data_IF_336712365589
#
_entry.id   IF_336712365589
#
_cell.length_a   1.000
_cell.length_b   1.000
_cell.length_c   1.000
_cell.angle_alpha   90.00
_cell.angle_beta   90.00
_cell.angle_gamma   90.00
#
_symmetry.space_group_name_H-M   'P 1'
#
loop_
_entity.id
_entity.type
_entity.pdbx_description
1 polymer ?
#
# COMPACT_ATOMS: atom_id res chain seq x y z
N UNK A 1 1.31 13.34 -24.77
CA UNK A 1 0.44 14.01 -24.23
C UNK A 1 -0.90 13.02 -23.86
N UNK A 2 -0.56 12.84 -22.80
CA UNK A 2 -2.01 11.62 -22.43
C UNK A 2 -3.68 12.09 -22.23
N UNK A 3 -4.28 11.10 -22.54
CA UNK A 3 -5.36 11.90 -22.31
C UNK A 3 -5.64 11.25 -21.08
N UNK A 4 -6.79 11.97 -20.39
CA UNK A 4 -7.19 11.59 -19.29
C UNK A 4 -8.31 11.03 -19.51
N UNK A 5 -8.69 9.82 -18.38
CA UNK A 5 -9.79 9.18 -18.78
C UNK A 5 -9.72 8.31 -16.78
N UNK A 6 -11.32 9.28 -16.40
CA UNK A 6 -11.51 8.81 -14.81
C UNK A 6 -12.27 7.42 -14.61
N UNK A 7 -12.02 6.88 -13.14
CA UNK A 7 -12.60 6.29 -13.00
C UNK A 7 -13.39 6.52 -12.17
N UNK A 8 -15.00 6.25 -12.24
CA UNK A 8 -16.06 6.61 -11.72
C UNK A 8 -16.72 5.14 -11.04
N UNK A 9 -16.74 5.33 -9.64
CA UNK A 9 -17.58 4.53 -8.82
C UNK A 9 -18.79 5.69 -8.91
N UNK A 10 -19.99 5.15 -8.75
CA UNK A 10 -21.28 5.88 -8.84
C UNK A 10 -22.02 5.28 -7.43
N UNK A 11 -22.68 6.16 -7.18
CA UNK A 11 -24.35 5.37 -6.79
C UNK A 11 -25.30 6.93 -6.42
N UNK A 12 -26.48 6.33 -6.96
CA UNK A 12 -27.81 7.03 -7.02
C UNK A 12 -28.59 6.62 -5.72
N UNK A 13 -29.01 7.87 -5.12
CA UNK A 13 -30.03 7.59 -4.05
C UNK A 13 -30.85 8.55 -3.95
N UNK A 14 -32.24 7.94 -3.49
CA UNK A 14 -33.79 8.74 -4.17
C UNK A 14 -34.27 8.95 -2.35
N UNK A 15 -34.53 10.05 -2.34
CA UNK A 15 -34.94 11.09 -1.20
C UNK A 15 -36.31 10.88 -1.22
N UNK A 16 -37.89 10.63 -1.27
CA UNK A 16 -38.60 10.79 -0.92
C UNK A 16 -39.04 12.17 0.12
N UNK A 17 -39.51 13.15 -0.04
CA UNK A 17 -39.89 14.04 0.19
C UNK A 17 -41.77 14.23 0.20
N UNK A 18 -42.27 14.22 1.93
CA UNK A 18 -43.75 14.73 1.34
C UNK A 18 -43.77 16.07 1.15
N UNK A 19 -44.75 16.84 0.72
CA UNK A 19 -45.01 18.19 0.40
C UNK A 19 -45.34 18.97 1.57
N UNK A 20 -46.57 17.59 2.54
CA UNK A 20 -47.07 19.02 3.77
C UNK A 20 -46.02 19.37 4.69
N UNK A 21 -44.60 18.24 5.05
CA UNK A 21 -44.00 18.89 6.02
C UNK A 21 -42.90 19.90 5.54
N UNK A 22 -42.77 20.41 3.92
CA UNK A 22 -41.71 21.50 3.69
C UNK A 22 -42.43 22.79 3.67
N UNK A 23 -44.02 23.21 3.67
CA UNK A 23 -44.42 24.22 3.53
C UNK A 23 -44.68 24.87 4.61
N UNK A 24 -44.30 24.91 5.79
CA UNK A 24 -43.94 25.44 7.03
C UNK A 24 -42.54 25.67 7.44
N UNK A 25 -41.62 25.12 7.01
CA UNK A 25 -40.22 24.79 6.95
C UNK A 25 -39.62 26.69 7.08
N UNK A 26 -39.26 27.45 8.01
CA UNK A 26 -38.61 28.42 7.95
C UNK A 26 -37.25 28.71 6.74
N UNK A 27 -37.34 30.12 5.91
CA UNK A 27 -36.13 30.18 5.75
C UNK A 27 -34.39 29.86 6.53
N UNK A 28 -33.50 29.39 5.90
CA UNK A 28 -32.31 28.95 6.59
C UNK A 28 -32.72 27.50 7.06
N UNK A 29 -33.63 27.21 7.16
CA UNK A 29 -33.60 25.93 7.71
C UNK A 29 -34.19 24.07 6.74
N UNK A 30 -34.06 23.60 6.81
CA UNK A 30 -33.82 22.09 5.94
C UNK A 30 -34.28 20.99 6.59
N UNK A 31 -34.88 20.20 5.58
CA UNK A 31 -34.73 18.39 5.89
C UNK A 31 -33.77 17.60 5.91
N UNK A 32 -33.46 16.66 6.38
CA UNK A 32 -32.34 15.98 5.73
C UNK A 32 -32.73 14.59 5.23
N UNK A 33 -31.94 13.59 4.89
CA UNK A 33 -32.23 12.25 4.08
C UNK A 33 -31.81 11.50 5.28
N UNK A 34 -32.34 10.10 5.29
CA UNK A 34 -31.12 9.34 6.08
C UNK A 34 -29.70 8.80 5.71
N UNK A 35 -28.90 9.01 6.46
CA UNK A 35 -27.41 8.19 6.24
C UNK A 35 -27.73 7.42 5.48
N UNK A 36 -26.74 7.17 4.08
CA UNK A 36 -26.68 6.44 2.94
C UNK A 36 -25.45 6.20 2.90
N UNK A 37 -25.34 4.72 2.02
CA UNK A 37 -23.37 4.79 1.88
C UNK A 37 -23.50 5.05 0.02
N UNK A 38 -22.08 5.36 0.14
CA UNK A 38 -21.70 5.20 -1.09
C UNK A 38 -19.97 5.18 -1.27
N UNK A 39 -19.65 4.24 -1.97
CA UNK A 39 -18.28 3.79 -1.89
C UNK A 39 -17.42 3.81 -0.80
N UNK A 40 -18.25 3.35 0.18
CA UNK A 40 -17.87 2.80 1.95
C UNK A 40 -17.58 4.54 2.73
N UNK A 41 -17.91 5.35 1.87
CA UNK A 41 -18.31 6.70 2.92
C UNK A 41 -19.95 7.10 3.27
N UNK A 42 -19.58 8.00 3.88
CA UNK A 42 -21.35 8.09 4.66
C UNK A 42 -22.04 9.55 4.04
N UNK A 43 -22.88 9.48 3.82
CA UNK A 43 -23.48 10.76 2.86
C UNK A 43 -25.03 11.00 3.45
N UNK A 44 -25.31 12.13 3.66
CA UNK A 44 -26.62 12.32 3.14
C UNK A 44 -26.97 14.01 2.18
N UNK A 45 -28.11 14.22 2.00
CA UNK A 45 -28.76 15.27 1.51
C UNK A 45 -29.41 16.04 2.31
N UNK A 46 -29.48 17.79 2.34
CA UNK A 46 -30.05 18.65 2.68
C UNK A 46 -30.63 19.48 1.78
N UNK A 47 -32.05 19.59 2.22
CA UNK A 47 -33.21 20.11 1.45
C UNK A 47 -33.38 21.30 2.10
N UNK A 48 -33.54 22.41 1.52
CA UNK A 48 -33.82 24.10 1.87
C UNK A 48 -34.89 24.46 1.27
N UNK A 49 -36.21 24.24 1.50
CA UNK A 49 -37.47 24.47 0.35
C UNK A 49 -37.70 25.96 0.21
N UNK A 50 -36.77 26.82 1.22
CA UNK A 50 -37.30 28.49 1.09
C UNK A 50 -35.87 29.15 0.55
N UNK A 51 -34.91 28.11 0.14
CA UNK A 51 -33.64 29.02 0.84
C UNK A 51 -33.10 29.58 1.90
N UNK A 52 -32.06 30.67 1.65
CA UNK A 52 -31.40 31.31 2.72
C UNK A 52 -31.75 32.77 2.94
N UNK A 53 -32.04 33.13 1.09
CA UNK A 53 -32.08 34.83 0.91
C UNK A 53 -33.56 34.72 0.39
N UNK A 54 -34.18 36.06 0.19
CA UNK A 54 -36.09 36.57 -0.30
C UNK A 54 -36.32 36.35 -1.78
N UNK A 55 -35.07 35.41 -2.76
CA UNK A 55 -35.41 35.43 -3.96
C UNK A 55 -36.18 33.98 -3.83
N UNK A 56 -36.40 32.72 -2.81
CA UNK A 56 -37.73 32.00 -2.46
C UNK A 56 -36.78 30.69 -3.60
N UNK A 57 -35.55 30.75 -3.82
CA UNK A 57 -34.57 29.84 -4.09
C UNK A 57 -33.93 28.55 -3.32
N UNK A 58 -35.02 27.60 -3.70
CA UNK A 58 -34.46 26.59 -3.12
C UNK A 58 -33.15 25.98 -2.77
N UNK A 59 -32.84 25.28 -1.84
CA UNK A 59 -31.45 25.01 -2.19
C UNK A 59 -31.19 23.22 -1.93
N UNK A 60 -30.44 22.48 -2.33
CA UNK A 60 -29.69 21.13 -1.88
C UNK A 60 -28.36 20.94 -1.71
N UNK A 61 -28.33 20.85 -1.02
CA UNK A 61 -26.58 20.16 -0.04
C UNK A 61 -26.52 18.80 0.19
N UNK A 62 -25.35 17.93 -0.48
CA UNK A 62 -24.61 17.14 -0.53
C UNK A 62 -23.57 17.28 1.11
N UNK A 63 -24.17 16.30 1.52
CA UNK A 63 -22.85 16.10 2.99
C UNK A 63 -22.19 14.62 3.01
N UNK A 64 -21.03 14.92 2.88
CA UNK A 64 -20.34 13.33 3.13
C UNK A 64 -19.59 13.44 4.11
N UNK A 65 -19.25 12.48 4.85
CA UNK A 65 -18.09 12.06 6.20
C UNK A 65 -17.10 10.74 5.32
N UNK A 66 -15.63 11.47 5.03
CA UNK A 66 -14.94 10.65 4.41
C UNK A 66 -14.29 9.85 5.63
N UNK A 67 -14.34 8.25 5.50
CA UNK A 67 -13.61 7.17 6.21
C UNK A 67 -12.81 6.84 5.95
N UNK A 68 -12.09 7.19 4.42
CA UNK A 68 -10.44 6.64 3.85
C UNK A 68 -9.96 8.03 3.41
N UNK A 69 -9.10 8.72 4.02
CA UNK A 69 -8.15 9.87 3.32
C UNK A 69 -9.77 11.39 2.77
N UNK A 70 -9.24 12.04 2.06
CA UNK A 70 -9.54 13.12 1.20
C UNK A 70 -9.83 12.19 0.24
N UNK A 71 -11.05 12.69 -0.42
CA UNK A 71 -11.97 12.15 -1.35
C UNK A 71 -12.27 13.64 -2.33
N UNK A 72 -12.31 13.52 -3.82
CA UNK A 72 -13.07 14.21 -4.74
C UNK A 72 -13.91 13.49 -5.64
N UNK A 73 -15.12 14.02 -5.30
CA UNK A 73 -16.28 13.45 -6.29
C UNK A 73 -17.06 14.63 -6.69
N UNK A 74 -17.83 14.44 -7.93
CA UNK A 74 -18.80 15.12 -8.64
C UNK A 74 -19.82 14.60 -8.20
N UNK A 75 -21.30 15.58 -8.04
CA UNK A 75 -22.38 14.77 -7.87
C UNK A 75 -23.48 15.67 -8.47
N UNK A 76 -24.89 14.87 -8.86
CA UNK A 76 -25.56 15.67 -9.31
C UNK A 76 -27.18 15.53 -8.65
N UNK A 77 -27.96 16.57 -8.57
CA UNK A 77 -29.54 16.61 -7.91
C UNK A 77 -30.19 16.42 -9.32
N UNK A 78 -31.67 15.62 -9.01
CA UNK A 78 -32.35 15.40 -10.01
C UNK A 78 -34.09 15.76 -9.59
N UNK A 79 -34.92 15.82 -9.83
CA UNK A 79 -36.17 15.54 -9.20
C UNK A 79 -36.85 14.71 -9.98
N UNK A 80 -37.53 13.88 -9.77
CA UNK A 80 -38.76 12.98 -10.25
C UNK A 80 -40.02 13.46 -10.25
N UNK A 81 -40.84 13.92 -12.10
CA UNK A 81 -42.03 14.44 -12.25
C UNK A 81 -42.85 13.45 -11.52
N UNK A 82 -43.86 13.30 -11.81
CA UNK A 82 -45.27 12.76 -11.25
C UNK A 82 -45.21 11.11 -12.22
N UNK A 83 -44.94 11.27 -13.18
CA UNK A 83 -44.42 10.03 -14.28
C UNK A 83 -43.06 8.87 -13.54
N UNK A 84 -42.59 9.65 -12.29
CA UNK A 84 -41.52 9.47 -12.16
C UNK A 84 -40.33 8.98 -12.85
N UNK A 85 -40.30 10.07 -14.08
CA UNK A 85 -38.91 10.30 -14.97
C UNK A 85 -38.35 11.29 -14.50
N UNK A 86 -36.94 11.42 -15.09
CA UNK A 86 -36.38 12.46 -14.50
C UNK A 86 -35.70 13.72 -15.11
N UNK A 87 -37.21 14.80 -14.53
CA UNK A 87 -37.35 16.10 -15.67
C UNK A 87 -35.51 17.01 -16.06
N UNK A 88 -35.49 17.02 -17.08
CA UNK A 88 -34.34 17.72 -17.81
C UNK A 88 -34.15 19.42 -17.10
N UNK A 89 -35.13 19.67 -17.11
CA UNK A 89 -35.29 21.17 -16.27
C UNK A 89 -34.83 21.42 -14.73
N UNK A 90 -34.84 20.02 -14.15
CA UNK A 90 -34.65 20.08 -12.69
C UNK A 90 -33.69 19.32 -12.52
N UNK A 91 -32.45 19.43 -13.47
CA UNK A 91 -30.92 18.57 -12.95
C UNK A 91 -29.91 20.37 -12.59
N UNK A 92 -29.06 19.21 -11.57
CA UNK A 92 -27.82 20.29 -11.36
C UNK A 92 -26.72 19.44 -11.06
N UNK A 93 -25.52 19.92 -11.60
CA UNK A 93 -24.72 18.81 -11.34
C UNK A 93 -23.21 19.99 -10.94
N UNK A 94 -22.72 19.37 -9.54
CA UNK A 94 -21.29 20.05 -9.07
C UNK A 94 -20.46 19.39 -9.53
N UNK A 95 -19.08 19.90 -10.53
CA UNK A 95 -18.76 19.16 -11.27
C UNK A 95 -17.17 18.37 -10.61
N UNK A 96 -16.93 19.41 -9.28
CA UNK A 96 -15.87 18.67 -8.28
C UNK A 96 -15.84 18.91 -7.03
N UNK A 97 -15.40 18.33 -6.21
CA UNK A 97 -15.55 18.71 -4.58
C UNK A 97 -14.70 18.10 -3.86
N UNK A 98 -14.07 18.73 -3.39
CA UNK A 98 -13.25 17.93 -2.02
C UNK A 98 -14.10 17.69 -0.95
N UNK A 99 -14.17 16.53 -0.55
CA UNK A 99 -14.40 16.38 1.15
C UNK A 99 -13.39 15.73 1.96
N UNK A 100 -12.95 16.21 3.10
CA UNK A 100 -11.73 15.62 3.96
C UNK A 100 -12.00 14.72 4.79
N UNK A 101 -11.06 14.09 5.33
CA UNK A 101 -11.42 12.81 6.50
C UNK A 101 -11.92 13.85 7.71
N UNK A 102 -12.27 12.87 8.55
CA UNK A 102 -13.09 12.89 9.85
C UNK A 102 -14.01 14.16 10.16
N UNK A 103 -14.43 15.35 8.99
CA UNK A 103 -15.42 15.64 9.33
C UNK A 103 -16.87 15.65 8.21
N UNK A 104 -17.62 16.24 8.58
CA UNK A 104 -19.19 16.58 7.78
C UNK A 104 -18.80 17.58 6.70
N UNK A 105 -18.20 17.15 5.17
CA UNK A 105 -17.96 18.12 4.13
C UNK A 105 -19.54 18.68 3.51
N UNK A 106 -20.34 19.75 3.94
CA UNK A 106 -21.09 19.82 2.75
C UNK A 106 -20.70 21.03 1.53
N UNK A 107 -21.21 20.65 0.79
CA UNK A 107 -21.49 21.54 -0.79
C UNK A 107 -22.70 20.95 -1.26
N UNK A 108 -23.14 21.95 -2.23
CA UNK A 108 -24.49 22.05 -2.45
C UNK A 108 -24.75 23.08 -3.52
N UNK A 109 -25.97 23.07 -4.20
CA UNK A 109 -26.61 24.13 -5.67
C UNK A 109 -27.24 24.27 -4.95
N UNK A 110 -27.73 25.91 -5.51
CA UNK A 110 -28.98 26.55 -5.56
C UNK A 110 -29.96 26.41 -6.61
N UNK A 111 -31.22 26.43 -6.48
CA UNK A 111 -32.42 25.96 -7.53
C UNK A 111 -33.36 26.84 -7.51
N UNK A 112 -33.20 27.96 -8.73
CA UNK A 112 -34.26 28.54 -8.85
C UNK A 112 -35.07 28.21 -9.64
N UNK A 113 -36.30 27.57 -8.87
CA UNK A 113 -37.67 27.04 -9.07
C UNK A 113 -39.00 27.90 -8.39
N UNK A 114 -39.65 28.19 -9.55
CA UNK A 114 -40.78 28.79 -9.34
C UNK A 114 -41.60 27.53 -8.05
N UNK A 115 -42.37 27.89 -7.25
CA UNK A 115 -43.08 26.61 -6.60
C UNK A 115 -44.39 26.15 -6.81
N UNK A 116 -44.63 27.21 -7.56
CA UNK A 116 -46.28 26.49 -8.26
C UNK A 116 -46.05 25.73 -9.27
N UNK A 117 -44.61 25.73 -10.37
CA UNK A 117 -44.11 24.42 -10.95
C UNK A 117 -43.90 23.42 -10.51
N UNK A 118 -43.27 23.70 -8.92
CA UNK A 118 -42.52 22.56 -8.30
C UNK A 118 -43.98 21.32 -8.05
N UNK A 119 -45.42 22.17 -7.63
CA UNK A 119 -46.53 21.12 -6.97
C UNK A 119 -46.97 20.66 -8.27
N UNK A 120 -47.07 21.28 -9.76
CA UNK A 120 -48.44 20.80 -10.82
C UNK A 120 -47.29 19.62 -11.10
N UNK A 121 -46.01 19.30 -11.66
CA UNK A 121 -45.18 18.74 -12.29
C UNK A 121 -44.62 17.86 -11.41
N UNK A 122 -44.33 17.87 -10.45
CA UNK A 122 -43.46 16.96 -9.62
C UNK A 122 -44.16 16.40 -8.36
N UNK A 123 -45.01 16.52 -7.85
CA UNK A 123 -45.48 16.32 -6.64
C UNK A 123 -46.73 15.16 -6.97
N UNK A 124 -46.98 13.83 -6.72
CA UNK A 124 -47.61 12.85 -6.78
C UNK A 124 -47.86 12.51 -5.71
N UNK A 125 -49.34 11.77 -5.20
CA UNK A 125 -50.37 11.46 -4.18
C UNK A 125 -49.48 12.11 -3.09
N UNK A 126 -49.16 13.57 -3.02
CA UNK A 126 -48.46 14.40 -2.24
C UNK A 126 -47.26 14.66 -1.65
N UNK A 127 -46.35 13.73 -2.27
CA UNK A 127 -44.52 13.20 -2.20
C UNK A 127 -44.55 13.81 -3.57
N UNK A 128 -42.84 14.29 -3.54
CA UNK A 128 -41.90 14.13 -4.42
C UNK A 128 -40.85 13.34 -4.70
N UNK A 129 -39.80 13.24 -5.53
CA UNK A 129 -38.50 12.02 -5.25
C UNK A 129 -37.52 13.44 -5.71
N UNK A 130 -36.35 13.58 -4.64
CA UNK A 130 -35.08 14.09 -5.26
C UNK A 130 -33.99 12.80 -5.47
N UNK A 131 -33.52 12.95 -6.27
CA UNK A 131 -32.26 11.75 -6.71
C UNK A 131 -31.07 12.68 -7.09
N UNK A 132 -30.22 11.66 -6.15
CA UNK A 132 -28.90 12.07 -5.71
C UNK A 132 -27.92 11.25 -6.74
N UNK A 133 -27.23 11.73 -7.45
CA UNK A 133 -26.01 10.54 -8.08
C UNK A 133 -24.84 11.10 -7.63
N UNK A 134 -23.93 10.47 -6.76
CA UNK A 134 -22.47 10.53 -6.70
C UNK A 134 -21.46 10.11 -7.71
N UNK A 135 -20.23 10.59 -8.13
CA UNK A 135 -19.67 10.45 -8.94
C UNK A 135 -18.25 10.40 -8.22
N UNK A 136 -17.50 9.44 -7.52
CA UNK A 136 -16.36 9.51 -6.96
C UNK A 136 -15.25 9.54 -8.58
N UNK A 137 -14.39 10.70 -8.65
CA UNK A 137 -13.62 10.56 -9.28
C UNK A 137 -12.17 9.99 -8.46
N UNK A 138 -11.64 9.53 -9.07
CA UNK A 138 -10.25 8.43 -8.66
C UNK A 138 -9.27 8.84 -10.29
N UNK A 139 -8.07 9.50 -9.59
CA UNK A 139 -6.97 9.69 -10.88
C UNK A 139 -6.52 8.25 -10.42
N UNK A 140 -7.01 7.38 -11.63
CA UNK A 140 -6.49 6.17 -11.81
C UNK A 140 -6.62 6.28 -13.24
N UNK A 141 -4.73 6.32 -13.93
CA UNK A 141 -3.99 5.80 -15.20
C UNK A 141 -5.14 4.94 -15.77
N UNK A 142 -5.70 5.11 -17.00
CA UNK A 142 -6.10 4.34 -17.68
C UNK A 142 -5.98 4.12 -19.13
N UNK A 143 -4.85 2.93 -19.05
CA UNK A 143 -3.85 2.57 -20.35
C UNK A 143 -5.45 2.36 -22.12
N UNK A 144 -4.57 2.92 -22.97
CA UNK A 144 -4.98 2.74 -24.32
C UNK A 144 -4.93 1.40 -24.80
N UNK A 145 -6.41 0.81 -25.91
CA UNK A 145 -6.74 -0.16 -26.19
C UNK A 145 -5.36 -0.71 -26.31
N UNK A 146 -5.23 -2.16 -25.34
CA UNK A 146 -3.66 -3.04 -25.34
C UNK A 146 -4.21 -4.80 -25.12
N UNK A 147 -4.08 -5.27 -25.92
CA UNK A 147 -3.92 -6.97 -26.17
C UNK A 147 -3.54 -7.24 -24.91
N UNK A 148 -3.56 -6.20 -23.61
CA UNK A 148 -2.49 -6.56 -22.34
C UNK A 148 -3.34 -6.32 -21.44
N UNK A 149 -3.53 -6.79 -20.22
CA UNK A 149 -5.25 -6.65 -19.16
C UNK A 149 -3.87 -6.92 -17.80
N UNK A 150 -4.56 -5.94 -17.08
CA UNK A 150 -3.98 -5.93 -15.36
C UNK A 150 -2.47 -5.68 -15.04
N UNK A 151 -1.78 -5.05 -16.16
CA UNK A 151 -0.63 -4.41 -16.02
C UNK A 151 0.68 -5.53 -15.51
N UNK A 152 0.18 -6.91 -15.47
CA UNK A 152 0.60 -8.40 -15.91
C UNK A 152 0.71 -8.51 -17.24
N UNK A 153 2.06 -8.51 -18.24
CA UNK A 153 2.16 -9.28 -18.89
C UNK A 153 1.80 -10.90 -19.15
N UNK A 154 0.46 -11.47 -19.87
CA UNK A 154 0.17 -12.45 -19.74
C UNK A 154 1.16 -14.05 -19.43
N UNK A 155 2.40 -13.29 -19.57
CA UNK A 155 4.11 -13.79 -19.51
C UNK A 155 4.48 -12.87 -18.41
N UNK A 156 5.22 -13.37 -17.38
CA UNK A 156 5.85 -12.45 -16.50
C UNK A 156 7.30 -13.25 -17.08
N UNK A 157 8.47 -12.02 -17.44
CA UNK A 157 9.75 -12.26 -17.86
C UNK A 157 10.62 -13.13 -16.95
N UNK A 158 9.88 -12.61 -15.65
CA UNK A 158 10.57 -13.71 -14.49
C UNK A 158 10.52 -14.99 -14.18
N UNK A 159 8.88 -15.29 -15.12
CA UNK A 159 7.86 -16.54 -14.85
C UNK A 159 8.96 -17.66 -16.08
N UNK A 160 9.38 -16.76 -17.39
CA UNK A 160 10.54 -17.22 -18.12
C UNK A 160 11.65 -17.47 -17.32
N UNK A 161 12.14 -16.78 -16.86
CA UNK A 161 13.57 -16.93 -16.22
C UNK A 161 13.77 -18.04 -15.64
N UNK A 162 12.68 -17.79 -14.95
CA UNK A 162 12.10 -18.93 -13.65
C UNK A 162 12.33 -20.45 -14.57
N UNK A 163 11.76 -20.93 -15.57
CA UNK A 163 11.57 -21.87 -15.94
C UNK A 163 12.84 -21.95 -16.83
N UNK A 164 13.57 -21.23 -17.55
CA UNK A 164 15.10 -21.60 -17.77
C UNK A 164 15.91 -22.05 -16.95
N UNK A 165 15.79 -21.44 -15.59
CA UNK A 165 16.51 -21.89 -14.28
C UNK A 165 16.01 -23.84 -14.26
N UNK A 166 15.06 -23.89 -14.01
CA UNK A 166 14.21 -24.70 -13.86
C UNK A 166 14.45 -26.80 -14.80
N UNK A 167 14.20 -25.71 -15.98
CA UNK A 167 14.58 -27.00 -17.18
C UNK A 167 16.22 -26.93 -17.65
N UNK A 168 17.18 -26.54 -17.15
CA UNK A 168 18.39 -25.77 -17.15
C UNK A 168 18.59 -26.61 -18.69
N UNK A 169 17.94 -25.25 -19.34
CA UNK A 169 18.19 -25.26 -20.81
C UNK A 169 19.23 -24.44 -21.25
N UNK A 170 20.34 -24.62 -21.90
CA UNK A 170 21.34 -24.21 -22.02
C UNK A 170 22.16 -23.81 -21.25
N UNK A 171 22.05 -24.13 -19.69
CA UNK A 171 22.86 -23.86 -18.69
C UNK A 171 24.45 -23.92 -19.08
N UNK A 172 25.35 -22.64 -18.88
CA UNK A 172 26.53 -23.25 -19.13
C UNK A 172 27.41 -23.01 -18.28
N UNK A 173 27.32 -23.27 -17.07
CA UNK A 173 28.34 -22.90 -15.94
C UNK A 173 27.20 -23.81 -14.43
N UNK A 174 28.21 -24.41 -13.63
CA UNK A 174 27.85 -25.02 -12.59
C UNK A 174 28.21 -24.98 -10.85
N UNK A 175 27.69 -25.20 -10.26
CA UNK A 175 28.03 -24.79 -8.91
C UNK A 175 27.91 -25.94 -8.12
N UNK A 176 29.12 -26.21 -7.18
CA UNK A 176 28.95 -26.85 -6.13
C UNK A 176 28.84 -26.25 -4.82
N UNK A 177 27.58 -27.00 -4.08
CA UNK A 177 27.31 -26.49 -2.50
C UNK A 177 26.97 -27.39 -1.66
N UNK A 178 27.80 -27.57 -0.57
CA UNK A 178 27.75 -29.03 0.23
C UNK A 178 27.64 -30.03 -0.41
N UNK A 179 27.91 -30.62 -1.60
CA UNK A 179 27.79 -31.32 -2.51
C UNK A 179 26.43 -31.91 -3.11
N UNK A 180 25.55 -30.78 -3.52
CA UNK A 180 24.86 -30.97 -4.40
C UNK A 180 25.35 -29.50 -5.24
N UNK A 181 24.82 -30.01 -6.73
CA UNK A 181 25.00 -29.37 -8.37
C UNK A 181 23.70 -28.58 -8.52
N UNK A 182 24.22 -27.24 -8.68
CA UNK A 182 23.20 -26.39 -9.03
C UNK A 182 23.86 -25.58 -10.53
N UNK A 183 22.93 -26.08 -11.76
CA UNK A 183 23.34 -25.26 -12.98
C UNK A 183 22.50 -23.93 -13.53
N UNK A 184 23.21 -23.23 -13.77
CA UNK A 184 22.66 -21.61 -14.09
C UNK A 184 23.36 -21.08 -15.34
N UNK A 185 23.07 -20.28 -15.69
CA UNK A 185 23.44 -19.49 -16.40
C UNK A 185 24.61 -17.93 -16.58
N UNK A 186 25.41 -18.30 -17.08
CA UNK A 186 26.64 -17.17 -16.80
C UNK A 186 26.08 -15.50 -16.99
N UNK A 187 25.48 -15.60 -18.23
CA UNK A 187 25.15 -14.20 -18.60
C UNK A 187 24.27 -13.75 -17.40
N UNK A 188 23.15 -14.77 -16.82
CA UNK A 188 21.88 -13.96 -16.17
C UNK A 188 22.20 -13.43 -15.09
N UNK A 189 23.05 -14.30 -14.50
CA UNK A 189 23.99 -14.35 -12.95
C UNK A 189 25.10 -13.06 -13.21
N UNK A 190 25.55 -12.87 -14.28
CA UNK A 190 26.98 -11.85 -14.17
C UNK A 190 26.16 -10.39 -14.79
N UNK A 191 25.02 -9.87 -15.19
CA UNK A 191 24.09 -9.21 -15.39
C UNK A 191 23.51 -8.87 -14.04
N UNK A 192 23.18 -9.68 -13.14
CA UNK A 192 22.39 -9.26 -11.65
C UNK A 192 23.94 -9.32 -10.48
N UNK A 193 24.33 -9.39 -10.39
CA UNK A 193 25.83 -9.72 -9.69
C UNK A 193 27.00 -8.97 -10.02
N UNK A 194 27.58 -8.11 -9.41
CA UNK A 194 29.01 -7.64 -10.00
C UNK A 194 29.95 -8.69 -9.49
N UNK A 195 29.53 -9.29 -8.35
CA UNK A 195 30.65 -10.79 -7.97
C UNK A 195 30.78 -11.57 -9.17
N UNK A 196 29.68 -12.36 -9.17
CA UNK A 196 28.91 -13.25 -10.68
C UNK A 196 29.77 -12.80 -11.81
N UNK A 197 29.86 -11.07 -11.94
CA UNK A 197 30.12 -10.68 -13.16
C UNK A 197 31.71 -10.70 -13.55
N UNK A 198 32.55 -10.32 -12.22
CA UNK A 198 34.07 -10.67 -12.26
C UNK A 198 34.50 -12.04 -12.34
N UNK A 199 33.90 -12.98 -11.76
CA UNK A 199 34.23 -14.20 -11.09
C UNK A 199 34.07 -15.31 -12.53
N UNK A 200 32.68 -15.03 -12.79
CA UNK A 200 32.14 -15.69 -14.17
C UNK A 200 32.53 -15.22 -15.70
N UNK A 201 32.81 -13.64 -15.87
CA UNK A 201 33.00 -12.91 -17.43
C UNK A 201 34.24 -12.33 -17.43
N UNK A 202 35.22 -12.28 -16.32
CA UNK A 202 36.26 -11.29 -15.42
C UNK A 202 37.30 -12.11 -16.35
N UNK A 203 38.46 -11.30 -16.49
CA UNK A 203 39.93 -12.01 -17.47
C UNK A 203 40.28 -13.06 -16.46
N UNK A 204 39.94 -13.44 -15.02
CA UNK A 204 40.76 -14.53 -14.45
C UNK A 204 39.67 -16.07 -14.85
N UNK A 205 38.04 -15.86 -15.23
CA UNK A 205 37.19 -16.67 -15.33
C UNK A 205 38.02 -18.22 -15.80
N UNK A 206 37.82 -19.10 -15.04
CA UNK A 206 37.64 -20.18 -15.27
C UNK A 206 37.30 -20.66 -16.75
N UNK A 207 38.19 -21.13 -17.98
CA UNK A 207 37.53 -21.70 -18.55
C UNK A 207 36.80 -23.19 -19.03
N UNK A 208 36.94 -24.08 -17.71
CA UNK A 208 36.63 -25.38 -17.45
C UNK A 208 35.34 -25.28 -17.05
N UNK A 209 34.72 -26.50 -17.28
CA UNK A 209 33.38 -27.00 -17.02
C UNK A 209 33.03 -28.08 -16.07
N UNK A 210 34.22 -27.95 -14.87
CA UNK A 210 34.40 -28.34 -13.46
C UNK A 210 33.45 -27.57 -12.54
N UNK A 211 32.56 -27.57 -11.65
CA UNK A 211 31.89 -26.92 -10.82
C UNK A 211 32.75 -26.00 -10.26
N UNK A 212 32.04 -25.02 -9.61
CA UNK A 212 32.71 -23.88 -8.99
C UNK A 212 32.01 -23.95 -7.20
N UNK A 213 32.95 -24.03 -6.48
CA UNK A 213 32.76 -24.36 -5.40
C UNK A 213 32.42 -23.46 -4.76
N UNK A 214 31.05 -23.65 -3.73
CA UNK A 214 30.83 -22.43 -2.61
C UNK A 214 30.94 -22.99 -1.32
N UNK A 215 31.53 -22.50 -0.48
CA UNK A 215 31.75 -23.12 0.86
C UNK A 215 30.93 -22.57 2.02
N UNK A 216 30.54 -21.21 1.15
CA UNK A 216 30.34 -20.39 3.38
C UNK A 216 28.37 -20.57 2.94
N UNK A 217 27.92 -21.00 2.01
CA UNK A 217 26.19 -20.86 1.25
C UNK A 217 25.80 -21.95 1.26
N UNK A 218 24.60 -21.94 2.95
CA UNK A 218 23.92 -23.45 2.57
C UNK A 218 23.13 -23.91 1.53
N UNK A 219 23.06 -25.08 1.32
CA UNK A 219 21.95 -25.17 -0.79
C UNK A 219 20.86 -24.67 -0.62
N UNK A 220 19.81 -24.56 0.08
CA UNK A 220 18.49 -24.01 0.36
C UNK A 220 18.63 -22.08 0.12
N UNK A 221 20.07 -21.32 0.86
CA UNK A 221 20.42 -19.84 0.81
C UNK A 221 20.68 -19.88 -0.38
N UNK A 222 21.77 -20.74 -1.09
CA UNK A 222 22.08 -20.81 -2.44
C UNK A 222 20.71 -20.99 -3.67
N UNK A 223 19.50 -21.62 -3.39
CA UNK A 223 18.75 -21.36 -4.10
C UNK A 223 18.15 -20.51 -4.03
N UNK A 224 17.80 -20.04 -2.88
CA UNK A 224 16.80 -18.90 -2.68
C UNK A 224 17.15 -17.93 -3.64
N UNK A 225 18.88 -17.43 -3.18
CA UNK A 225 19.62 -16.59 -4.06
C UNK A 225 19.60 -16.40 -6.25
N UNK A 226 19.76 -17.96 -5.75
CA UNK A 226 19.33 -18.10 -7.72
C UNK A 226 17.91 -17.69 -8.27
N UNK A 227 16.68 -18.32 -7.33
CA UNK A 227 15.31 -17.75 -7.20
C UNK A 227 15.38 -16.35 -7.71
N UNK A 228 15.87 -15.61 -6.90
CA UNK A 228 15.85 -14.21 -6.74
C UNK A 228 16.54 -13.00 -7.88
N UNK A 229 17.73 -14.16 -8.12
CA UNK A 229 18.11 -13.40 -9.77
C UNK A 229 17.66 -13.40 -10.68
N UNK A 230 16.84 -14.65 -11.01
CA UNK A 230 15.91 -14.81 -12.57
C UNK A 230 14.57 -13.95 -11.83
N UNK A 231 14.47 -13.80 -10.77
CA UNK A 231 12.88 -13.76 -10.40
C UNK A 231 12.23 -11.88 -10.05
N UNK A 232 13.76 -11.50 -9.23
CA UNK A 232 13.37 -10.42 -8.97
C UNK A 232 12.74 -11.20 -7.29
N UNK A 233 12.08 -11.96 -7.02
CA UNK A 233 11.34 -12.30 -5.70
C UNK A 233 12.20 -13.63 -4.85
N UNK A 234 11.23 -13.72 -3.40
CA UNK A 234 12.14 -14.80 -2.72
C UNK A 234 11.17 -15.61 -3.24
N UNK A 235 11.65 -17.34 -2.61
CA UNK A 235 10.48 -18.38 -2.65
C UNK A 235 9.75 -18.84 -1.80
N UNK A 236 8.42 -19.26 -1.80
CA UNK A 236 7.47 -19.42 -0.91
C UNK A 236 8.02 -20.09 0.45
N UNK A 237 8.73 -19.37 1.65
CA UNK A 237 9.18 -19.73 2.62
C UNK A 237 8.30 -20.41 3.53
N UNK A 238 6.89 -20.31 3.25
CA UNK A 238 5.66 -20.22 4.33
C UNK A 238 5.75 -22.11 4.90
N UNK A 239 6.30 -23.08 4.20
CA UNK A 239 5.78 -24.34 4.63
C UNK A 239 7.17 -24.66 5.28
N UNK A 240 8.22 -24.16 5.75
CA UNK A 240 8.95 -24.48 6.77
C UNK A 240 8.68 -23.39 7.54
N UNK A 241 7.90 -23.51 8.64
CA UNK A 241 7.41 -23.60 10.03
C UNK A 241 9.11 -24.28 10.73
N UNK A 242 9.46 -22.62 11.31
CA UNK A 242 10.46 -22.63 12.62
C UNK A 242 11.89 -21.74 12.07
N UNK A 243 12.27 -21.41 10.95
CA UNK A 243 13.71 -20.80 10.94
C UNK A 243 13.45 -19.46 9.99
N UNK A 244 12.53 -18.92 9.87
CA UNK A 244 12.27 -18.09 8.61
C UNK A 244 13.18 -16.82 8.70
N UNK A 245 13.60 -16.14 10.62
CA UNK A 245 14.26 -15.53 10.28
C UNK A 245 15.67 -15.40 10.11
N UNK A 246 16.36 -16.49 11.07
CA UNK A 246 17.71 -17.70 10.74
C UNK A 246 17.92 -17.68 9.20
N UNK A 247 17.22 -18.02 8.70
CA UNK A 247 16.81 -18.07 7.01
C UNK A 247 17.51 -16.45 6.44
N UNK A 248 16.90 -15.44 6.88
CA UNK A 248 16.71 -14.18 5.95
C UNK A 248 17.86 -13.62 6.53
N UNK A 249 18.48 -14.20 8.17
CA UNK A 249 20.09 -13.64 8.52
C UNK A 249 20.65 -14.35 7.10
N UNK A 250 20.74 -15.24 6.92
CA UNK A 250 21.88 -16.39 5.94
C UNK A 250 21.84 -15.66 5.02
N UNK A 251 20.72 -15.34 3.97
CA UNK A 251 20.73 -14.81 2.99
C UNK A 251 20.94 -13.39 2.83
N UNK A 252 20.44 -12.43 3.81
CA UNK A 252 21.42 -11.10 3.99
C UNK A 252 22.57 -11.66 4.06
N UNK A 253 23.54 -11.67 4.43
CA UNK A 253 24.90 -12.26 4.63
C UNK A 253 24.94 -12.80 3.21
N UNK A 254 24.85 -13.67 2.77
CA UNK A 254 24.82 -13.99 0.74
C UNK A 254 24.37 -12.70 0.00
N UNK A 255 23.22 -12.13 0.31
CA UNK A 255 23.36 -11.17 -0.43
C UNK A 255 24.54 -9.68 -0.53
N UNK A 256 24.68 -9.94 0.24
CA UNK A 256 25.70 -9.13 0.85
C UNK A 256 27.19 -9.33 -0.15
N UNK A 257 27.73 -10.40 0.28
CA UNK A 257 28.60 -11.21 -0.33
C UNK A 257 28.89 -11.02 -1.47
N UNK A 258 27.37 -11.23 -2.71
CA UNK A 258 27.39 -11.33 -3.67
C UNK A 258 26.93 -9.69 -4.55
N UNK A 259 26.66 -8.93 -3.76
CA UNK A 259 26.29 -7.54 -4.35
C UNK A 259 25.11 -8.12 -4.93
N UNK A 260 23.96 -7.95 -4.30
CA UNK A 260 22.50 -8.66 -4.77
C UNK A 260 21.59 -7.51 -3.87
N UNK A 261 21.99 -6.34 -4.04
CA UNK A 261 21.53 -4.99 -3.57
C UNK A 261 19.89 -5.16 -3.12
N UNK A 262 18.99 -5.29 -4.23
CA UNK A 262 17.70 -5.62 -4.15
C UNK A 262 17.30 -6.98 -2.97
N UNK A 263 18.08 -7.85 -3.38
CA UNK A 263 18.08 -8.89 -2.22
C UNK A 263 17.89 -8.56 -1.22
N UNK A 264 19.47 -7.79 -0.42
CA UNK A 264 19.78 -7.50 0.61
C UNK A 264 18.41 -6.28 1.18
N UNK A 265 18.28 -5.34 0.46
CA UNK A 265 16.89 -4.57 0.72
C UNK A 265 15.84 -5.27 1.27
N UNK A 266 15.23 -6.15 0.82
CA UNK A 266 13.99 -7.13 1.00
C UNK A 266 14.79 -7.73 2.47
N UNK A 267 15.90 -8.74 2.84
CA UNK A 267 15.89 -9.57 3.82
C UNK A 267 16.00 -8.35 4.82
N UNK A 268 16.41 -6.71 4.96
CA UNK A 268 16.21 -5.88 6.02
C UNK A 268 14.95 -5.38 6.17
N UNK A 269 14.12 -5.81 5.00
CA UNK A 269 12.93 -4.83 5.58
C UNK A 269 12.03 -6.23 5.96
N UNK A 270 12.51 -7.24 6.04
CA UNK A 270 11.58 -8.35 6.35
C UNK A 270 12.51 -8.88 7.92
N UNK A 271 13.61 -8.61 8.30
CA UNK A 271 14.56 -8.62 9.55
C UNK A 271 13.63 -7.71 10.45
N UNK A 272 13.58 -6.42 10.40
CA UNK A 272 13.65 -5.14 11.00
C UNK A 272 11.74 -5.46 11.39
N UNK A 273 11.28 -5.65 10.56
CA UNK A 273 9.47 -6.32 11.04
C UNK A 273 9.39 -7.23 11.90
N UNK A 274 10.39 -8.18 12.14
CA UNK A 274 10.96 -9.38 13.17
C UNK A 274 11.87 -9.17 14.16
N UNK A 275 11.88 -7.92 14.50
CA UNK A 275 12.20 -7.53 15.93
C UNK A 275 11.83 -8.03 17.23
N UNK A 276 12.23 -8.61 17.99
CA UNK A 276 11.60 -9.25 19.28
C UNK A 276 12.90 -9.42 20.44
N UNK A 277 12.18 -10.08 21.29
CA UNK A 277 13.18 -10.62 22.47
C UNK A 277 13.70 -11.24 22.31
N UNK A 278 13.57 -12.32 20.98
CA UNK A 278 14.34 -13.66 20.63
C UNK A 278 15.24 -13.18 19.63
N UNK A 279 15.06 -12.23 18.93
CA UNK A 279 15.59 -11.80 17.62
C UNK A 279 16.56 -10.52 17.61
N UNK A 280 16.29 -9.87 18.45
CA UNK A 280 17.17 -8.58 18.65
C UNK A 280 18.36 -8.67 18.90
N UNK A 281 19.31 -9.76 19.68
CA UNK A 281 20.09 -9.84 19.64
C UNK A 281 21.07 -10.15 18.41
N UNK A 282 20.55 -11.53 17.72
CA UNK A 282 21.34 -12.04 16.41
C UNK A 282 21.13 -10.75 15.20
N UNK A 283 20.11 -10.24 15.31
CA UNK A 283 19.71 -9.26 14.15
C UNK A 283 20.89 -7.71 14.37
N UNK A 284 20.82 -7.38 16.10
CA UNK A 284 22.22 -6.65 16.15
C UNK A 284 23.78 -7.09 16.08
N UNK A 285 23.72 -8.54 16.00
CA UNK A 285 25.40 -8.82 15.41
C UNK A 285 25.64 -8.66 14.14
N UNK A 286 24.39 -8.77 13.32
CA UNK A 286 24.28 -8.96 11.81
C UNK A 286 24.33 -7.52 11.57
N UNK A 287 23.49 -6.62 11.90
CA UNK A 287 23.80 -4.92 11.59
C UNK A 287 24.93 -4.56 11.99
N UNK A 288 25.54 -5.00 13.33
CA UNK A 288 26.88 -4.37 13.27
C UNK A 288 28.07 -5.04 12.53
N UNK A 289 27.91 -6.41 11.90
CA UNK A 289 28.71 -7.06 10.89
C UNK A 289 28.81 -6.98 9.52
N UNK A 290 27.69 -6.32 9.22
CA UNK A 290 27.31 -5.95 7.35
C UNK A 290 27.37 -4.51 7.49
N UNK A 291 28.00 -3.08 8.59
CA UNK A 291 27.36 -2.21 8.97
C UNK A 291 26.26 -1.26 8.43
N UNK A 292 25.19 -1.73 9.04
CA UNK A 292 23.89 -1.82 8.94
C UNK A 292 23.04 -0.88 9.69
N UNK A 293 23.50 0.64 9.57
CA UNK A 293 23.39 1.52 10.91
C UNK A 293 21.59 1.86 10.67
N UNK A 294 20.69 1.76 10.00
CA UNK A 294 19.36 1.67 10.22
C UNK A 294 18.58 0.35 10.74
N UNK A 295 19.30 -0.54 10.61
CA UNK A 295 18.72 -1.81 11.47
C UNK A 295 19.50 -1.41 12.64
N UNK A 296 20.91 -1.69 13.01
CA UNK A 296 21.49 -1.02 14.57
C UNK A 296 20.35 0.04 14.93
N UNK A 297 19.77 1.31 14.49
CA UNK A 297 19.06 2.33 15.23
C UNK A 297 17.94 1.67 15.65
N UNK A 298 17.30 0.97 15.13
CA UNK A 298 15.88 -0.11 15.19
C UNK A 298 16.09 -1.13 16.25
N UNK A 299 17.24 -1.85 16.00
CA UNK A 299 17.63 -2.65 17.58
C UNK A 299 18.00 -2.00 18.49
N UNK A 300 18.69 -0.60 18.60
CA UNK A 300 18.71 0.21 19.96
C UNK A 300 17.68 0.68 20.15
N UNK A 301 16.39 1.35 19.40
CA UNK A 301 15.33 1.95 19.51
C UNK A 301 14.75 0.84 20.56
N UNK A 302 14.67 -0.83 20.50
CA UNK A 302 13.62 -1.63 20.60
C UNK A 302 14.73 -1.86 22.14
N UNK A 303 15.91 -2.50 21.96
CA UNK A 303 16.73 -2.38 23.53
C UNK A 303 16.57 -1.57 24.67
N UNK A 304 16.37 -0.19 23.93
CA UNK A 304 16.91 0.81 25.38
C UNK A 304 15.61 1.25 25.74
N UNK A 305 14.29 0.23 25.65
CA UNK A 305 13.19 0.60 26.42
C UNK A 305 13.67 0.33 28.05
N UNK A 306 13.36 0.37 28.85
CA UNK A 306 13.74 0.30 30.46
C UNK A 306 13.06 -1.30 30.53
N UNK A 307 11.96 -1.73 30.33
CA UNK A 307 11.63 -3.19 30.46
C UNK A 307 12.33 -4.05 29.29
N UNK A 308 12.81 -3.97 28.27
CA UNK A 308 13.32 -5.06 27.59
C UNK A 308 14.94 -4.75 27.84
N UNK A 309 15.35 -3.71 27.88
CA UNK A 309 17.02 -3.90 28.61
C UNK A 309 17.00 -4.63 29.55
N UNK A 310 15.99 -4.56 31.28
CA UNK A 310 16.00 -5.21 32.19
C UNK A 310 16.30 -6.89 31.91
N UNK A 311 15.45 -7.41 30.72
CA UNK A 311 14.98 -8.40 30.85
C UNK A 311 16.24 -9.18 29.68
N UNK A 312 17.01 -8.28 28.96
CA UNK A 312 17.78 -8.73 28.23
C UNK A 312 19.69 -9.13 28.59
N UNK A 313 19.27 -7.90 30.02
CA UNK A 313 20.15 -8.02 31.19
C UNK A 313 20.87 -9.57 31.39
N UNK A 314 19.67 -9.95 31.11
CA UNK A 314 19.81 -11.31 32.08
C UNK A 314 20.02 -12.36 31.32
N UNK A 315 20.13 -12.22 29.80
CA UNK A 315 20.41 -13.35 28.98
C UNK A 315 21.72 -13.30 28.76
N UNK A 316 22.38 -14.72 28.72
CA UNK A 316 24.03 -14.89 28.38
C UNK A 316 24.18 -14.72 26.88
N UNK A 317 23.54 -14.90 26.05
CA UNK A 317 23.64 -14.12 24.47
C UNK A 317 23.99 -12.69 24.36
N UNK A 318 22.97 -12.11 25.43
CA UNK A 318 23.10 -10.45 25.17
C UNK A 318 24.76 -10.23 26.04
N UNK A 319 24.70 -10.57 26.88
CA UNK A 319 26.43 -11.05 28.18
C UNK A 319 27.48 -11.16 27.29
N UNK A 320 27.71 -12.07 26.56
CA UNK A 320 28.40 -12.64 25.85
C UNK A 320 28.85 -11.55 24.64
N UNK A 321 27.71 -10.90 23.96
CA UNK A 321 27.88 -9.55 23.03
C UNK A 321 28.38 -8.71 23.32
N UNK A 322 27.98 -8.12 24.46
CA UNK A 322 28.34 -6.69 24.77
C UNK A 322 30.15 -7.12 25.30
N UNK A 323 30.31 -8.19 25.82
CA UNK A 323 31.79 -9.27 25.99
C UNK A 323 32.75 -8.70 24.67
N UNK A 324 31.88 -9.57 23.60
CA UNK A 324 32.69 -9.54 22.92
C UNK A 324 33.12 -8.11 21.53
N UNK A 325 31.80 -7.15 21.86
CA UNK A 325 31.87 -5.64 21.18
C UNK A 325 31.89 -4.97 21.84
N UNK A 326 33.15 -4.13 22.41
CA UNK A 326 32.87 -3.50 23.64
C UNK A 326 32.63 -1.81 22.61
N UNK A 327 33.02 -1.94 21.67
CA UNK A 327 31.89 -0.06 20.51
C UNK A 327 30.87 -0.64 20.84
N UNK A 328 29.93 -1.73 21.11
CA UNK A 328 28.27 -1.79 21.12
C UNK A 328 27.93 -1.68 22.33
N UNK A 329 28.74 -2.01 23.01
CA UNK A 329 28.47 -1.81 24.17
C UNK A 329 28.82 -0.07 25.05
N UNK A 330 29.46 0.79 24.55
CA UNK A 330 29.58 1.94 24.41
C UNK A 330 28.06 2.95 23.82
N UNK A 331 28.48 2.30 22.33
CA UNK A 331 26.76 3.02 21.76
C UNK A 331 25.49 2.88 22.52
N UNK A 332 25.54 1.77 23.43
CA UNK A 332 23.83 1.33 23.84
C UNK A 332 24.08 2.39 25.16
N UNK A 333 25.42 2.54 25.71
CA UNK A 333 25.61 3.10 27.08
C UNK A 333 25.20 4.65 26.90
N UNK A 334 25.60 5.37 25.76
CA UNK A 334 25.55 6.89 24.91
C UNK A 334 23.79 6.76 24.30
N UNK A 335 23.37 5.95 24.18
CA UNK A 335 21.72 5.92 23.59
C UNK A 335 20.82 5.68 24.78
N UNK A 336 21.01 5.04 25.60
CA UNK A 336 20.46 5.09 27.15
C UNK A 336 20.78 6.37 27.97
N UNK A 337 22.08 6.71 28.12
CA UNK A 337 22.37 8.43 28.41
C UNK A 337 21.44 9.19 27.64
N UNK A 338 21.62 9.44 26.52
CA UNK A 338 20.61 10.38 25.90
C UNK A 338 19.50 10.58 25.86
N UNK A 339 18.51 9.54 25.77
CA UNK A 339 17.61 9.21 26.26
C UNK A 339 16.62 9.66 27.92
N UNK A 340 17.58 9.34 28.82
CA UNK A 340 17.46 9.86 30.23
C UNK A 340 17.48 11.52 30.22
N UNK A 341 18.25 11.51 29.80
CA UNK A 341 18.29 13.65 29.32
C UNK A 341 17.38 14.22 28.55
N UNK A 342 16.60 13.43 28.19
CA UNK A 342 15.21 14.10 27.38
C UNK A 342 13.83 14.02 27.93
N UNK A 343 13.93 13.22 28.98
CA UNK A 343 12.61 13.05 29.47
C UNK A 343 12.89 13.38 31.45
N UNK A 344 13.67 14.11 31.43
CA UNK A 344 14.27 15.01 32.85
C UNK A 344 13.89 16.35 32.52
#
# INVERSE_FOLDING_TARGET
>A
MGNISMEVACGTYQFKVEYSKIKDIPKGDFISSPIFIVNGHDCKIQYFPHGYDDNGIMRLIFAMNCKSGDVTASFAFGMLNKYGQLSSKACRRVNMATFRQNLWHEHGVSWSMEQSESESHFVRDGCFTLICSVTFMSESYKEVPKRYINGILPFNIDDYLFQLLEKKEAADVSFEVDGEIFTAHRSVLAARSQVFNAQLLGPMAGRGMEPIKIEDVKPMIFKAMLHFIYTDSLPDMSDENVQLVAMTQHLLVAADKYALDGLKILCEDRLLRDISMDTVISIMTLAQQLELDDMMDECLNFICKPTTLSLLATREDYVQLMLSCPSLRELIGYHIGSKIWRTA
#
